data_IF_434504489965
#
_entry.id   IF_434504489965
#
_cell.length_a   1.000
_cell.length_b   1.000
_cell.length_c   1.000
_cell.angle_alpha   90.00
_cell.angle_beta   90.00
_cell.angle_gamma   90.00
#
_symmetry.space_group_name_H-M   'P 1'
#
loop_
_entity.id
_entity.type
_entity.pdbx_description
1 polymer ?
#
# COMPACT_ATOMS: atom_id res chain seq x y z
N UNK A 1 8.59 2.69 16.46
CA UNK A 1 7.55 2.05 15.98
C UNK A 1 7.11 2.47 14.78
N UNK A 2 5.78 1.89 14.01
CA UNK A 2 5.27 1.95 13.03
C UNK A 2 3.57 1.76 13.11
N UNK A 3 3.03 2.72 12.57
CA UNK A 3 1.19 2.20 13.01
C UNK A 3 1.02 3.08 11.10
N UNK A 4 -0.12 2.95 10.75
CA UNK A 4 -1.15 3.55 9.74
C UNK A 4 -1.80 4.23 10.56
N UNK A 5 -2.22 5.54 10.22
CA UNK A 5 -2.92 6.70 10.21
C UNK A 5 -4.57 6.01 10.09
N UNK A 6 -4.94 5.57 9.46
CA UNK A 6 -6.03 4.72 8.96
C UNK A 6 -6.67 3.65 10.55
N UNK A 7 -5.48 3.19 11.37
CA UNK A 7 -5.87 2.41 12.11
C UNK A 7 -6.33 2.84 13.41
N UNK A 8 -4.82 3.60 14.10
CA UNK A 8 -5.15 4.38 14.68
C UNK A 8 -6.48 5.71 14.53
N UNK A 9 -6.84 6.20 13.47
CA UNK A 9 -8.48 6.77 13.48
C UNK A 9 -9.68 5.90 13.87
N UNK A 10 -9.78 4.60 13.20
CA UNK A 10 -10.47 3.96 13.48
C UNK A 10 -10.87 3.65 15.35
N UNK A 11 -9.76 3.27 15.98
CA UNK A 11 -9.53 2.86 17.48
C UNK A 11 -10.23 4.27 17.63
N UNK A 12 -9.90 5.23 17.43
CA UNK A 12 -10.40 6.54 18.05
C UNK A 12 -11.60 7.07 18.14
N UNK A 13 -12.06 7.05 16.75
CA UNK A 13 -13.91 7.13 16.26
C UNK A 13 -14.93 6.15 16.75
N UNK A 14 -14.48 5.31 17.85
CA UNK A 14 -15.12 4.76 18.64
C UNK A 14 -15.75 5.07 19.59
N UNK A 15 -14.65 6.04 20.34
CA UNK A 15 -15.01 6.93 21.42
C UNK A 15 -15.51 8.74 21.13
N UNK A 16 -14.81 9.22 20.18
CA UNK A 16 -15.11 10.65 19.59
C UNK A 16 -15.32 10.36 17.58
N UNK A 17 -16.82 10.32 17.39
CA UNK A 17 -17.05 9.94 16.09
C UNK A 17 -16.59 11.04 15.36
N UNK A 18 -16.27 11.32 14.29
CA UNK A 18 -15.88 12.02 13.35
C UNK A 18 -14.66 13.05 13.57
N UNK A 19 -13.78 12.61 14.31
CA UNK A 19 -12.57 12.78 15.25
C UNK A 19 -11.79 12.33 13.10
N UNK A 20 -10.95 13.81 12.98
CA UNK A 20 -9.95 13.14 11.61
C UNK A 20 -8.91 14.41 11.75
N UNK A 21 -7.99 14.56 11.64
CA UNK A 21 -6.79 15.55 11.55
C UNK A 21 -5.67 15.24 10.53
N UNK A 22 -5.06 16.52 10.03
CA UNK A 22 -4.24 16.08 9.03
C UNK A 22 -2.89 15.60 9.53
N UNK A 23 -2.28 14.58 9.14
CA UNK A 23 -1.02 14.00 9.72
C UNK A 23 0.06 14.92 9.59
N UNK A 24 -0.33 16.17 9.83
CA UNK A 24 1.03 17.00 10.56
C UNK A 24 0.35 17.62 11.83
N UNK A 25 -0.62 18.26 11.74
CA UNK A 25 -1.60 18.08 13.33
C UNK A 25 -1.48 17.16 14.35
N UNK A 26 -1.11 15.71 14.10
CA UNK A 26 -1.11 14.81 14.57
C UNK A 26 0.37 14.23 15.27
N UNK A 27 1.29 14.54 14.36
CA UNK A 27 2.55 14.55 14.32
C UNK A 27 3.07 15.67 15.55
N UNK A 28 2.87 16.85 15.18
CA UNK A 28 2.79 18.12 16.70
C UNK A 28 2.41 17.47 17.52
N UNK A 29 1.09 16.97 17.47
CA UNK A 29 0.29 17.00 19.05
C UNK A 29 1.38 15.17 19.75
N UNK A 30 1.50 14.28 19.15
CA UNK A 30 2.39 13.16 19.33
C UNK A 30 3.25 13.88 20.03
N UNK A 31 4.59 14.86 19.55
CA UNK A 31 5.33 15.44 20.32
C UNK A 31 5.25 16.10 21.23
N UNK A 32 4.44 16.72 20.95
CA UNK A 32 3.53 17.72 22.26
C UNK A 32 3.82 16.60 23.61
N UNK A 33 3.24 15.86 23.26
CA UNK A 33 3.04 15.08 24.39
C UNK A 33 3.70 13.60 24.90
N UNK A 34 5.24 13.67 24.46
CA UNK A 34 6.55 13.14 24.31
C UNK A 34 6.86 11.36 23.54
N UNK A 35 5.68 11.64 22.53
CA UNK A 35 5.91 10.78 21.69
C UNK A 35 7.07 11.53 20.29
N UNK A 36 8.28 11.17 20.19
CA UNK A 36 8.69 10.84 19.21
C UNK A 36 8.76 11.31 17.91
N UNK A 37 8.10 11.42 17.04
CA UNK A 37 8.12 10.66 15.44
C UNK A 37 8.89 11.03 14.55
N UNK A 38 10.04 9.85 14.20
CA UNK A 38 10.87 10.03 13.34
C UNK A 38 10.31 10.39 12.02
N UNK A 39 9.54 9.79 11.05
CA UNK A 39 8.94 10.14 10.08
C UNK A 39 7.43 9.85 9.45
N UNK A 40 6.85 11.34 9.05
CA UNK A 40 5.51 11.11 8.42
C UNK A 40 5.95 10.81 7.02
N UNK A 41 4.92 9.13 6.83
CA UNK A 41 5.66 8.84 5.54
C UNK A 41 4.02 8.68 4.68
N UNK A 42 3.31 9.22 3.29
CA UNK A 42 2.30 9.10 2.47
C UNK A 42 2.30 7.63 2.14
N UNK A 43 1.56 7.07 1.44
CA UNK A 43 1.27 5.91 0.58
C UNK A 43 1.43 6.73 -0.62
N UNK A 44 2.52 6.39 -1.32
CA UNK A 44 2.84 7.23 -2.64
C UNK A 44 1.80 7.36 -3.65
N UNK A 45 1.24 8.22 -4.66
CA UNK A 45 -0.35 8.13 -5.19
C UNK A 45 0.43 6.98 -6.40
N UNK A 46 -0.53 6.93 -7.06
CA UNK A 46 -0.62 6.09 -8.36
C UNK A 46 -1.50 6.41 -9.24
N UNK A 47 -1.42 6.31 -10.35
CA UNK A 47 -2.15 6.96 -11.86
C UNK A 47 -1.99 5.33 -12.58
N UNK A 48 -3.49 5.58 -13.26
CA UNK A 48 -3.46 4.81 -14.85
C UNK A 48 -4.29 3.54 -13.90
N UNK A 49 -3.95 2.85 -14.94
CA UNK A 49 -4.46 0.92 -14.64
C UNK A 49 -3.83 0.32 -14.01
N UNK A 50 -3.77 0.70 -12.56
CA UNK A 50 -3.34 -0.37 -10.99
C UNK A 50 -4.35 -1.00 -10.70
N UNK A 51 -4.57 -2.31 -10.72
CA UNK A 51 -5.26 -2.94 -10.46
C UNK A 51 -4.74 -4.53 -9.90
N UNK A 52 -5.77 -5.06 -8.95
CA UNK A 52 -5.23 -5.99 -9.08
C UNK A 52 -5.46 -6.84 -9.83
N UNK A 53 -4.15 -7.91 -10.05
CA UNK A 53 -3.77 -9.51 -11.15
C UNK A 53 -3.96 -10.46 -10.19
N UNK A 54 -4.54 -11.97 -11.04
CA UNK A 54 -4.02 -13.20 -10.26
C UNK A 54 -3.64 -13.73 -11.38
N UNK A 55 -2.55 -14.67 -11.20
CA UNK A 55 -1.50 -15.06 -12.18
C UNK A 55 -2.13 -16.48 -12.51
N UNK A 56 -2.37 -16.82 -13.61
CA UNK A 56 -2.85 -17.97 -13.89
C UNK A 56 -1.99 -19.09 -14.52
N UNK A 57 -0.64 -18.59 -14.83
CA UNK A 57 -0.38 -19.21 -15.76
C UNK A 57 1.62 -18.90 -14.99
N UNK A 58 2.63 -19.71 -14.94
CA UNK A 58 3.95 -19.18 -15.31
C UNK A 58 4.77 -20.11 -15.98
N UNK A 59 5.50 -19.15 -16.79
CA UNK A 59 6.50 -20.26 -17.73
C UNK A 59 8.00 -19.80 -17.35
N UNK A 60 8.77 -20.33 -16.84
CA UNK A 60 10.26 -20.52 -16.29
C UNK A 60 11.17 -20.35 -17.64
N UNK A 61 11.75 -18.85 -17.74
CA UNK A 61 12.30 -18.27 -19.14
C UNK A 61 13.58 -19.05 -18.64
N UNK A 62 14.94 -20.37 -19.71
CA UNK A 62 16.24 -20.15 -19.25
C UNK A 62 17.00 -19.42 -20.26
N UNK A 63 18.38 -19.56 -19.33
CA UNK A 63 19.51 -18.66 -19.95
C UNK A 63 19.86 -17.23 -19.54
N UNK A 64 18.95 -16.95 -18.88
CA UNK A 64 19.63 -15.93 -17.99
C UNK A 64 19.97 -15.88 -16.76
N UNK A 65 21.15 -15.11 -16.19
CA UNK A 65 21.86 -15.31 -15.05
C UNK A 65 20.92 -14.86 -13.62
N UNK A 66 19.84 -14.42 -14.12
CA UNK A 66 18.82 -14.71 -12.86
C UNK A 66 17.48 -15.37 -13.25
N UNK A 67 16.68 -16.32 -12.64
CA UNK A 67 15.37 -16.87 -12.78
C UNK A 67 14.52 -15.78 -13.22
N UNK A 68 13.62 -16.12 -14.63
CA UNK A 68 13.13 -14.94 -15.11
C UNK A 68 11.33 -15.92 -15.29
N UNK A 69 10.51 -14.98 -14.99
CA UNK A 69 8.55 -16.33 -15.16
C UNK A 69 8.19 -15.15 -16.03
N UNK A 70 8.09 -15.42 -17.06
CA UNK A 70 6.81 -14.58 -18.31
C UNK A 70 5.31 -15.38 -17.49
N UNK A 71 4.70 -14.39 -16.86
CA UNK A 71 2.83 -14.86 -16.27
C UNK A 71 2.28 -14.32 -16.78
N UNK A 72 1.27 -15.06 -17.23
CA UNK A 72 -0.22 -14.88 -17.63
C UNK A 72 -0.77 -14.31 -16.49
N UNK A 73 -1.58 -13.14 -16.45
CA UNK A 73 -2.13 -12.40 -15.14
C UNK A 73 -3.81 -12.22 -16.48
N UNK A 74 -4.57 -12.58 -14.62
CA UNK A 74 -5.88 -12.21 -15.33
C UNK A 74 -6.55 -11.12 -14.50
N UNK A 75 -6.73 -9.93 -15.15
CA UNK A 75 -6.69 -8.31 -14.67
C UNK A 75 -7.94 -8.05 -14.60
N UNK A 76 -9.16 -8.93 -14.68
CA UNK A 76 -10.39 -8.86 -15.10
C UNK A 76 -11.03 -7.82 -16.16
N UNK A 77 -10.35 -8.11 -17.62
CA UNK A 77 -10.58 -7.92 -18.65
C UNK A 77 -11.29 -8.70 -19.29
N UNK A 78 -11.85 -9.42 -19.19
CA UNK A 78 -12.13 -10.67 -20.32
C UNK A 78 -10.77 -11.42 -21.16
N UNK A 79 -9.87 -11.21 -21.01
CA UNK A 79 -8.62 -11.35 -21.51
C UNK A 79 -7.25 -11.47 -20.55
N UNK A 80 -6.61 -12.56 -20.44
CA UNK A 80 -5.21 -12.35 -19.48
C UNK A 80 -3.99 -11.53 -20.58
N UNK A 81 -3.31 -10.95 -19.93
CA UNK A 81 -1.93 -10.08 -20.03
C UNK A 81 -0.68 -11.29 -19.80
N UNK A 82 0.28 -10.81 -20.29
CA UNK A 82 1.46 -11.32 -20.50
C UNK A 82 2.53 -10.65 -19.54
N UNK A 83 3.05 -10.65 -18.91
CA UNK A 83 3.98 -10.19 -17.88
C UNK A 83 5.37 -10.91 -17.74
N UNK A 84 6.40 -10.40 -17.85
CA UNK A 84 7.89 -11.03 -17.59
C UNK A 84 8.28 -10.18 -16.44
#
# INVERSE_FOLDING_TARGET
MRLPYSWLREVLQAGAPGWDVAPHELEQTLVRIGHEVEQVAPLGPVDGPLTVGRVAAIEELSGFKKPIRACLVDVGEGRQREIV
#
